data_IF_578654784744
#
_entry.id   IF_578654784744
#
_cell.length_a   1.000
_cell.length_b   1.000
_cell.length_c   1.000
_cell.angle_alpha   90.00
_cell.angle_beta   90.00
_cell.angle_gamma   90.00
#
_symmetry.space_group_name_H-M   'P 1'
#
loop_
_entity.id
_entity.type
_entity.pdbx_description
1 polymer ?
#
# COMPACT_ATOMS: atom_id res chain seq x y z
N UNK A 1 -15.66 -0.05 -4.29
CA UNK A 1 -14.98 -0.60 -5.80
C UNK A 1 -13.54 0.71 -6.35
N UNK A 2 -14.34 1.48 -6.46
CA UNK A 2 -13.18 2.90 -7.07
C UNK A 2 -11.63 2.86 -6.39
N UNK A 3 -11.75 2.47 -4.93
CA UNK A 3 -10.46 2.58 -4.92
C UNK A 3 -9.77 1.35 -5.18
N UNK A 4 -10.17 0.40 -5.06
CA UNK A 4 -9.74 -0.86 -5.33
C UNK A 4 -9.20 -0.88 -7.34
N UNK A 5 -10.01 -0.57 -7.57
CA UNK A 5 -9.46 -0.06 -9.06
C UNK A 5 -8.52 0.71 -9.33
N UNK A 6 -8.36 2.59 -8.65
CA UNK A 6 -7.25 3.02 -8.76
C UNK A 6 -6.04 2.37 -8.07
N UNK A 7 -6.08 1.87 -7.26
CA UNK A 7 -4.82 0.83 -6.78
C UNK A 7 -4.27 -0.14 -7.99
N UNK A 8 -5.09 -0.95 -9.19
CA UNK A 8 -4.21 -1.70 -9.81
C UNK A 8 -3.97 -0.83 -10.95
N UNK A 9 -4.87 0.23 -11.08
CA UNK A 9 -4.28 1.39 -12.28
C UNK A 9 -2.86 1.74 -11.92
N UNK A 10 -2.68 2.17 -10.27
CA UNK A 10 -0.98 2.51 -9.91
C UNK A 10 -0.52 1.39 -10.14
N UNK A 11 -0.74 -0.12 -10.22
CA UNK A 11 0.28 -1.24 -9.98
C UNK A 11 0.53 -0.63 -12.04
N UNK A 12 -0.25 -0.65 -12.47
CA UNK A 12 -0.28 -1.02 -14.11
C UNK A 12 0.67 0.23 -13.97
N UNK A 13 0.52 1.37 -13.76
CA UNK A 13 1.46 3.00 -13.96
C UNK A 13 2.88 2.64 -13.59
N UNK A 14 2.50 1.83 -12.44
CA UNK A 14 4.30 1.51 -12.29
C UNK A 14 5.06 0.51 -13.25
N UNK A 15 4.64 -0.35 -13.80
CA UNK A 15 4.83 -1.43 -14.73
C UNK A 15 5.08 -0.39 -15.89
N UNK A 16 3.85 -0.14 -16.85
CA UNK A 16 4.87 0.67 -18.20
C UNK A 16 5.38 1.68 -17.72
N UNK A 17 5.30 2.37 -16.36
CA UNK A 17 6.97 3.03 -16.60
C UNK A 17 8.34 3.11 -16.60
N UNK A 18 8.34 1.32 -15.48
CA UNK A 18 9.41 0.87 -15.12
C UNK A 18 9.76 0.41 -17.14
N UNK A 19 8.65 -0.44 -17.27
CA UNK A 19 9.16 -0.75 -18.95
C UNK A 19 9.74 0.41 -20.28
N UNK A 20 9.87 1.64 -19.37
CA UNK A 20 10.74 2.59 -20.12
C UNK A 20 11.70 2.39 -19.96
N UNK A 21 12.43 2.16 -19.40
CA UNK A 21 13.86 1.80 -18.81
C UNK A 21 14.60 3.07 -18.87
N UNK A 22 14.42 4.01 -18.52
CA UNK A 22 14.60 5.79 -18.38
C UNK A 22 14.53 6.05 -17.23
N UNK A 23 15.54 6.42 -16.54
CA UNK A 23 15.41 7.21 -15.44
C UNK A 23 14.57 8.16 -14.95
N UNK A 24 14.33 9.17 -15.68
CA UNK A 24 13.44 9.93 -15.36
C UNK A 24 11.99 9.27 -15.29
N UNK A 25 11.65 8.08 -15.48
CA UNK A 25 10.12 7.51 -14.71
C UNK A 25 10.35 6.87 -13.59
N UNK A 26 11.39 6.44 -12.84
CA UNK A 26 12.11 5.91 -12.17
C UNK A 26 11.26 6.01 -10.74
N UNK A 27 11.30 7.77 -10.07
CA UNK A 27 10.92 8.04 -9.09
C UNK A 27 9.16 7.68 -8.91
N UNK A 28 8.82 8.08 -10.33
CA UNK A 28 7.30 8.48 -10.67
C UNK A 28 6.73 7.00 -10.46
N UNK A 29 7.57 5.98 -10.56
CA UNK A 29 6.76 4.37 -10.65
C UNK A 29 6.66 4.25 -9.37
N UNK A 30 7.68 4.30 -8.34
CA UNK A 30 7.78 4.11 -6.79
C UNK A 30 6.99 5.01 -6.48
N UNK A 31 6.32 6.13 -6.59
CA UNK A 31 5.13 6.61 -6.51
C UNK A 31 4.00 5.86 -7.05
N UNK A 32 3.62 5.96 -7.89
CA UNK A 32 2.84 5.03 -8.14
C UNK A 32 2.66 3.76 -7.47
N UNK A 33 3.55 2.74 -7.19
CA UNK A 33 4.00 1.14 -6.48
C UNK A 33 3.21 1.49 -5.03
N UNK A 34 3.66 2.80 -4.73
CA UNK A 34 3.24 3.26 -2.80
C UNK A 34 1.85 3.13 -3.04
N UNK A 35 1.50 4.11 -4.22
CA UNK A 35 -0.24 4.54 -3.75
C UNK A 35 -0.82 3.25 -4.21
N UNK A 36 -0.80 2.31 -5.16
CA UNK A 36 -1.19 1.28 -5.44
C UNK A 36 -1.95 0.62 -3.83
N UNK A 37 -0.61 0.56 -2.96
CA UNK A 37 -0.77 -0.57 -1.83
C UNK A 37 -1.61 0.58 -1.04
N UNK A 38 -1.31 1.70 -0.29
CA UNK A 38 -2.09 2.70 0.29
C UNK A 38 -3.53 2.83 -0.13
N UNK A 39 -4.36 2.84 -1.59
CA UNK A 39 -5.24 2.80 -1.88
C UNK A 39 -6.46 1.64 -1.91
N UNK A 40 -5.61 0.08 -1.66
CA UNK A 40 -5.93 -1.00 -1.70
C UNK A 40 -6.05 -0.95 -0.20
N UNK A 41 -5.28 -0.65 1.05
CA UNK A 41 -5.53 -0.13 2.02
C UNK A 41 -6.90 -0.02 2.63
N UNK A 42 -6.99 1.09 2.09
CA UNK A 42 -8.43 2.25 1.87
C UNK A 42 -9.28 1.26 1.63
N UNK A 43 -9.65 0.54 0.12
CA UNK A 43 -10.62 -0.04 0.06
C UNK A 43 -10.85 -1.38 1.07
N UNK A 44 -9.27 -2.09 1.59
CA UNK A 44 -10.27 -2.88 2.17
C UNK A 44 -10.47 -2.48 3.79
N UNK A 45 -10.47 -1.47 4.55
CA UNK A 45 -11.00 -1.08 5.15
C UNK A 45 -12.44 -0.72 5.59
N UNK A 46 -12.78 -0.28 4.06
CA UNK A 46 -14.32 0.17 3.64
C UNK A 46 -14.92 -0.86 3.18
N UNK A 47 -14.18 -2.20 2.98
CA UNK A 47 -14.96 -3.42 2.16
C UNK A 47 -15.04 -4.41 3.51
N UNK A 48 -14.07 -5.00 4.37
CA UNK A 48 -14.50 -5.68 5.44
C UNK A 48 -15.60 -5.78 5.84
N UNK A 49 -16.24 -7.15 5.96
CA UNK A 49 -17.15 -7.92 6.94
C UNK A 49 -16.78 -6.83 8.07
N UNK A 50 -16.04 -6.98 9.22
CA UNK A 50 -16.17 -6.61 10.32
C UNK A 50 -15.76 -5.30 10.37
N UNK A 51 -17.14 -4.31 10.79
CA UNK A 51 -16.50 -3.28 11.15
C UNK A 51 -15.79 -1.95 9.99
N UNK A 52 -16.91 -2.23 9.40
CA UNK A 52 -15.88 -1.33 8.01
C UNK A 52 -15.79 0.06 8.48
N UNK A 53 -14.48 0.96 7.72
CA UNK A 53 -14.63 1.88 7.98
C UNK A 53 -14.70 2.96 6.85
N UNK A 54 -15.53 3.70 6.81
CA UNK A 54 -15.87 4.39 4.95
C UNK A 54 -14.53 5.25 4.50
N UNK A 55 -14.44 5.72 3.77
CA UNK A 55 -13.59 6.86 3.26
C UNK A 55 -13.38 7.84 3.96
N UNK A 56 -14.69 8.70 4.32
CA UNK A 56 -14.80 9.92 4.89
C UNK A 56 -14.48 9.98 6.45
N UNK A 57 -14.78 8.71 7.32
CA UNK A 57 -14.15 8.36 8.52
C UNK A 57 -12.66 7.95 8.28
N UNK A 58 -11.95 7.33 7.56
CA UNK A 58 -10.44 7.19 6.97
C UNK A 58 -9.77 8.57 6.98
N UNK A 59 -10.57 9.65 6.42
CA UNK A 59 -9.96 10.80 5.52
C UNK A 59 -9.61 11.67 6.97
N UNK A 60 -10.75 11.62 7.79
CA UNK A 60 -11.40 12.54 9.47
C UNK A 60 -9.90 11.88 10.00
N UNK A 61 -9.92 10.52 10.62
CA UNK A 61 -9.30 10.45 11.69
C UNK A 61 -7.84 10.44 10.96
N UNK A 62 -7.28 10.36 9.76
CA UNK A 62 -5.99 10.45 9.24
C UNK A 62 -5.53 12.15 9.63
N UNK A 63 -6.26 13.31 9.72
CA UNK A 63 -5.75 14.50 9.44
C UNK A 63 -5.13 14.50 10.69
N UNK A 64 -5.69 13.81 11.74
CA UNK A 64 -4.59 14.05 13.42
C UNK A 64 -3.24 13.64 13.51
N UNK A 65 -3.48 12.41 12.85
CA UNK A 65 -2.24 11.02 12.91
C UNK A 65 -1.11 11.22 11.83
N UNK A 66 -1.13 12.51 10.82
CA UNK A 66 -0.90 12.12 9.66
C UNK A 66 -1.22 11.44 8.12
N UNK A 67 -1.82 11.89 7.29
CA UNK A 67 -2.66 11.24 6.05
C UNK A 67 -3.08 9.71 5.74
N UNK A 68 -1.34 8.99 6.34
CA UNK A 68 -1.34 7.53 5.53
C UNK A 68 -1.24 6.43 6.71
N UNK A 69 -0.58 7.31 8.43
CA UNK A 69 -0.21 6.89 9.68
C UNK A 69 -1.33 5.75 10.29
N UNK A 70 -2.86 7.04 10.08
CA UNK A 70 -4.36 5.91 10.54
C UNK A 70 -4.18 4.44 9.96
N UNK A 71 -4.37 4.64 8.34
CA UNK A 71 -4.53 3.75 7.84
C UNK A 71 -3.35 2.47 7.61
N UNK A 72 -2.67 2.60 7.59
CA UNK A 72 -1.57 1.73 8.29
C UNK A 72 -1.65 1.36 9.51
N UNK A 73 -2.41 1.84 10.63
CA UNK A 73 -2.16 1.28 11.95
C UNK A 73 -3.40 0.52 12.00
N UNK A 74 -4.35 0.59 11.33
CA UNK A 74 -6.02 0.41 11.06
C UNK A 74 -5.76 -1.13 10.74
N UNK A 75 -5.26 -1.11 9.77
CA UNK A 75 -4.39 -2.31 8.71
C UNK A 75 -3.89 -3.23 9.58
N UNK A 76 -2.65 -3.20 10.32
CA UNK A 76 -2.01 -3.81 11.15
C UNK A 76 -2.89 -4.29 12.39
N UNK A 77 -3.85 -3.18 12.85
CA UNK A 77 -4.42 -4.06 13.77
C UNK A 77 -5.13 -5.06 13.41
N UNK A 78 -5.81 -5.03 12.03
CA UNK A 78 -7.34 -5.83 11.41
C UNK A 78 -6.51 -7.30 11.52
N UNK A 79 -5.13 -6.94 10.64
CA UNK A 79 -4.48 -8.23 10.22
C UNK A 79 -4.21 -8.97 11.88
N UNK A 80 -3.70 -8.47 13.05
CA UNK A 80 -3.10 -9.29 14.19
C UNK A 80 -4.79 -9.74 14.63
N UNK A 81 -5.40 -9.24 14.62
CA UNK A 81 -7.45 -9.73 15.08
C UNK A 81 -7.12 -10.55 14.30
N UNK A 82 -7.65 -10.49 12.76
CA UNK A 82 -8.02 -11.64 11.51
C UNK A 82 -6.92 -13.16 11.76
N UNK A 83 -5.63 -12.81 12.37
CA UNK A 83 -4.54 -14.09 12.33
C UNK A 83 -4.39 -14.14 13.50
N UNK A 84 -5.00 -13.60 14.58
CA UNK A 84 -5.23 -14.13 15.59
C UNK A 84 -3.51 -13.76 16.09
N UNK A 85 -2.44 -13.12 15.58
CA UNK A 85 -1.12 -12.62 16.17
C UNK A 85 -0.74 -11.66 15.51
N UNK A 86 0.32 -11.21 16.22
CA UNK A 86 0.54 -9.67 16.18
C UNK A 86 2.38 -9.83 15.15
N UNK A 87 2.87 -10.79 14.97
CA UNK A 87 4.14 -11.31 14.15
C UNK A 87 3.90 -10.87 12.76
N UNK A 88 2.65 -11.46 12.52
CA UNK A 88 2.58 -11.04 10.59
C UNK A 88 2.08 -9.70 10.48
N UNK A 89 1.26 -9.04 11.71
CA UNK A 89 0.81 -7.48 11.39
C UNK A 89 1.69 -6.71 11.28
N UNK A 90 2.90 -7.40 12.25
CA UNK A 90 3.92 -5.99 12.69
C UNK A 90 4.81 -5.78 11.25
N UNK A 91 5.05 -7.23 10.90
CA UNK A 91 6.08 -7.74 9.46
C UNK A 91 5.42 -6.86 8.49
N UNK A 92 4.12 -6.72 8.39
CA UNK A 92 3.10 -6.63 6.70
C UNK A 92 3.53 -4.57 7.07
N UNK A 93 3.30 -4.36 8.05
CA UNK A 93 3.61 -2.93 8.78
C UNK A 93 4.66 -1.95 8.41
N UNK A 94 5.33 -2.72 8.74
CA UNK A 94 6.85 -2.60 8.54
C UNK A 94 7.27 -2.32 7.13
N UNK A 95 7.09 -3.52 6.30
CA UNK A 95 7.13 -3.85 4.89
C UNK A 95 6.30 -2.24 4.46
N UNK A 96 4.86 -1.99 4.74
CA UNK A 96 4.74 -0.34 4.01
C UNK A 96 5.37 0.53 4.20
N UNK A 97 5.88 0.86 6.07
CA UNK A 97 6.98 1.94 6.05
C UNK A 97 8.03 2.09 5.09
N UNK A 98 8.28 0.83 4.76
CA UNK A 98 9.47 0.76 3.80
C UNK A 98 9.54 1.03 2.75
N UNK A 99 8.35 0.62 1.88
CA UNK A 99 8.16 1.66 0.68
C UNK A 99 7.10 2.77 0.95
N UNK A 100 6.67 3.11 1.75
CA UNK A 100 6.25 4.76 2.19
C UNK A 100 8.07 5.52 2.11
N UNK A 101 8.76 4.86 3.22
CA UNK A 101 10.47 5.66 2.65
C UNK A 101 11.10 5.88 1.32
N UNK A 102 10.97 4.71 0.73
CA UNK A 102 11.41 5.01 -0.97
C UNK A 102 10.73 5.63 -1.62
N UNK A 103 9.38 5.75 -1.38
CA UNK A 103 8.66 6.88 -2.09
C UNK A 103 9.01 8.01 -1.74
N UNK A 104 9.11 8.43 -0.33
CA UNK A 104 9.12 9.77 0.04
C UNK A 104 10.54 10.01 -0.49
N UNK A 105 11.82 9.15 -0.43
CA UNK A 105 13.35 9.68 -0.68
C UNK A 105 12.54 10.07 -2.53
N UNK A 106 11.91 9.48 -3.46
CA UNK A 106 11.66 9.28 -4.48
C UNK A 106 11.31 10.77 -4.93
N UNK A 107 10.04 11.07 -3.93
CA UNK A 107 9.15 12.27 -4.51
C UNK A 107 9.92 13.81 -4.01
N UNK A 108 10.77 13.59 -2.78
CA UNK A 108 11.40 14.55 -1.97
C UNK A 108 13.07 14.78 -2.44
N UNK A 109 13.88 13.68 -2.57
CA UNK A 109 15.22 13.82 -2.53
C UNK A 109 15.36 14.00 -4.02
N UNK A 110 16.66 14.28 -4.13
CA UNK A 110 17.76 14.60 -5.32
C UNK A 110 18.71 12.89 -5.55
N UNK A 111 17.76 11.74 -4.80
CA UNK A 111 18.56 10.65 -5.43
C UNK A 111 17.89 10.06 -6.34
N UNK A 112 18.79 9.32 -7.24
CA UNK A 112 18.61 8.79 -8.11
C UNK A 112 18.49 7.35 -7.90
N UNK A 113 17.10 6.86 -8.44
CA UNK A 113 16.71 5.14 -8.46
C UNK A 113 17.31 4.83 -9.22
N UNK A 114 17.63 3.20 -9.44
CA UNK A 114 17.99 2.01 -10.36
C UNK A 114 16.59 1.75 -10.50
N UNK A 115 16.52 0.83 -11.83
CA UNK A 115 15.88 0.02 -12.53
C UNK A 115 15.03 -1.17 -11.33
N UNK A 116 16.54 -1.49 -10.84
CA UNK A 116 16.50 -2.73 -9.68
C UNK A 116 15.65 -2.42 -8.34
N UNK A 117 15.91 -1.07 -8.11
CA UNK A 117 14.57 -0.99 -6.58
C UNK A 117 13.49 -0.44 -7.58
N UNK A 118 13.21 0.32 -8.72
CA UNK A 118 12.36 0.45 -9.01
C UNK A 118 10.98 -1.22 -9.51
N UNK A 119 12.26 -2.05 -9.58
CA UNK A 119 11.32 -3.50 -9.56
C UNK A 119 11.34 -4.08 -8.30
N UNK A 120 12.23 -3.95 -7.45
CA UNK A 120 12.09 -4.08 -5.88
C UNK A 120 11.02 -3.63 -4.99
N UNK A 121 10.06 -2.20 -5.41
CA UNK A 121 9.40 -1.53 -5.03
C UNK A 121 8.07 -2.08 -5.37
N UNK A 122 7.86 -1.85 -6.74
CA UNK A 122 7.14 -2.66 -7.75
C UNK A 122 6.77 -3.89 -6.82
N UNK A 123 7.69 -5.07 -6.96
CA UNK A 123 7.33 -6.37 -6.30
C UNK A 123 6.64 -6.04 -4.99
N UNK A 124 7.27 -5.38 -4.16
CA UNK A 124 7.28 -5.67 -2.99
C UNK A 124 5.71 -5.02 -2.43
N UNK A 125 5.25 -3.98 -3.71
CA UNK A 125 4.02 -3.42 -4.09
C UNK A 125 2.93 -4.60 -4.09
N UNK A 126 3.13 -5.36 -5.03
CA UNK A 126 2.35 -6.70 -5.32
C UNK A 126 2.23 -7.61 -4.32
N UNK A 127 3.46 -7.64 -3.78
CA UNK A 127 3.37 -8.92 -1.98
C UNK A 127 2.34 -8.22 -1.38
N UNK A 128 2.53 -6.84 -1.35
CA UNK A 128 1.88 -6.23 0.23
C UNK A 128 0.05 -6.10 -0.18
N UNK A 129 -0.07 -6.30 -1.73
CA UNK A 129 -1.25 -6.51 -1.73
C UNK A 129 -2.00 -8.08 -1.71
N UNK A 130 -1.23 -9.06 -2.09
CA UNK A 130 -1.54 -10.01 -1.91
C UNK A 130 -1.65 -10.59 -1.04
N UNK A 131 -1.07 -10.19 0.20
CA UNK A 131 -0.82 -10.38 1.62
C UNK A 131 -2.61 -9.84 1.74
N UNK A 132 -2.46 -8.66 1.80
CA UNK A 132 -4.33 -8.01 2.12
C UNK A 132 -5.06 -8.88 1.60
N UNK A 133 -5.38 -9.46 0.70
CA UNK A 133 -6.78 -10.40 -0.04
C UNK A 133 -5.98 -11.61 0.70
N UNK A 134 -5.10 -12.36 0.66
CA UNK A 134 -4.81 -13.58 1.90
C UNK A 134 -5.23 -12.97 3.26
N UNK A 135 -4.94 -12.05 4.20
CA UNK A 135 -4.64 -12.36 5.25
C UNK A 135 -6.83 -11.13 5.85
N UNK A 136 -7.11 -10.45 4.71
CA UNK A 136 -8.00 -10.08 5.18
C UNK A 136 -9.86 -10.04 4.03
N UNK A 137 -9.44 -10.50 2.86
CA UNK A 137 -10.27 -10.69 1.80
C UNK A 137 -10.94 -12.43 1.66
N UNK A 138 -9.99 -13.17 2.00
CA UNK A 138 -9.98 -14.63 1.55
C UNK A 138 -10.83 -15.41 2.98
N UNK A 139 -10.96 -15.30 4.01
CA UNK A 139 -11.27 -15.50 4.93
C UNK A 139 -12.88 -14.92 5.41
N UNK A 140 -13.54 -13.84 4.82
CA UNK A 140 -14.79 -13.42 4.89
C UNK A 140 -15.62 -14.53 4.03
N UNK A 141 -15.30 -14.98 2.79
CA UNK A 141 -15.89 -15.73 2.49
C UNK A 141 -16.28 -17.03 2.86
N UNK A 142 -15.59 -17.73 3.93
CA UNK A 142 -16.13 -19.02 4.05
C UNK A 142 -17.21 -18.85 5.57
#
# INVERSE_FOLDING_TARGET
>A
MYMKTKAIYNLEAAAALIDKQDERYYTASIHHAYYAVFQYMKYVLANTGTSPLSYKEQDEKARSKGSHKYVIEQIVLRIALQMGTYKKARKFGQAVRELKGERVEADYSTRLFTLEECLACKQQAEDLIAKLVIYLETYERS
#
